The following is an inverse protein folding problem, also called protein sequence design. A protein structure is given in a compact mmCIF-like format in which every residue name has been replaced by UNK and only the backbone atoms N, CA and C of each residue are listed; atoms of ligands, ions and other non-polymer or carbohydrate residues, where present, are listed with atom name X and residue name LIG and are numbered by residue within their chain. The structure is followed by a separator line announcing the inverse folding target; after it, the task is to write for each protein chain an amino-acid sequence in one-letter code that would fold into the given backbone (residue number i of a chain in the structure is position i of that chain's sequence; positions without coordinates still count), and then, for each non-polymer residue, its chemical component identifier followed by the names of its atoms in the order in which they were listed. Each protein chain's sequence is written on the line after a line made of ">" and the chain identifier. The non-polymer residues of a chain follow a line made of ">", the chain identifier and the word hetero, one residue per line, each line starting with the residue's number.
data_IF_499651781099
#
_entry.id   IF_499651781099
#
_cell.length_a   1.000
_cell.length_b   1.000
_cell.length_c   1.000
_cell.angle_alpha   90.00
_cell.angle_beta   90.00
_cell.angle_gamma   90.00
#
_symmetry.space_group_name_H-M   'P 1'
#
loop_
_entity.id
_entity.type
_entity.pdbx_description
1 polymer ?
#
# COMPACT_ATOMS: atom_id res chain seq x y z
N UNK A 1 52.39 5.50 10.09
CA UNK A 1 51.41 6.54 10.52
C UNK A 1 50.02 6.07 9.97
N UNK A 2 49.10 5.69 10.63
CA UNK A 2 47.85 5.21 10.35
C UNK A 2 46.50 6.34 10.51
N UNK A 3 45.57 6.38 9.69
CA UNK A 3 45.02 7.16 9.85
C UNK A 3 43.69 6.16 9.84
N UNK A 4 43.14 6.76 11.07
CA UNK A 4 41.77 5.90 11.07
C UNK A 4 41.34 6.59 10.46
N UNK A 5 40.16 6.20 9.68
CA UNK A 5 39.33 6.51 9.42
C UNK A 5 37.96 5.83 10.41
N UNK A 6 37.75 7.16 11.28
CA UNK A 6 36.48 6.94 11.70
C UNK A 6 35.58 7.80 11.26
N UNK A 7 34.29 7.57 10.73
CA UNK A 7 32.88 7.86 10.59
C UNK A 7 32.13 7.18 9.64
N UNK A 8 31.10 6.54 11.10
CA UNK A 8 30.19 6.32 10.64
C UNK A 8 29.32 7.40 10.85
N UNK A 9 28.45 8.25 9.97
CA UNK A 9 27.58 9.26 10.13
C UNK A 9 26.85 8.48 10.80
N UNK A 10 26.96 8.75 12.33
CA UNK A 10 25.80 9.25 13.17
C UNK A 10 24.54 9.67 12.01
N UNK A 11 23.57 8.79 11.58
CA UNK A 11 22.01 8.84 10.51
C UNK A 11 21.31 9.40 12.18
N UNK A 12 21.44 10.13 11.88
CA UNK A 12 20.34 10.91 13.23
C UNK A 12 19.44 10.08 13.57
N UNK A 13 18.35 9.66 14.60
CA UNK A 13 17.32 9.35 14.79
C UNK A 13 16.33 10.51 14.74
N UNK A 14 16.16 10.63 13.55
CA UNK A 14 14.85 11.44 12.87
C UNK A 14 14.01 10.94 13.81
N UNK A 15 13.47 12.40 14.60
CA UNK A 15 12.51 11.92 15.40
C UNK A 15 11.31 11.39 14.86
N UNK A 16 10.92 10.57 15.29
CA UNK A 16 9.76 9.19 14.50
C UNK A 16 8.27 9.75 15.34
N UNK A 17 7.77 10.97 15.03
CA UNK A 17 6.65 11.19 15.09
C UNK A 17 5.37 10.00 15.43
N UNK A 18 5.03 9.65 16.31
CA UNK A 18 4.10 8.41 15.83
C UNK A 18 2.69 8.54 15.57
N UNK A 19 2.01 9.98 15.42
CA UNK A 19 1.24 10.95 14.96
C UNK A 19 1.18 11.23 13.13
N UNK A 20 2.49 10.37 12.73
CA UNK A 20 3.12 10.78 11.07
C UNK A 20 3.00 9.40 10.72
N UNK A 21 1.72 9.97 9.81
CA UNK A 21 1.52 8.54 8.75
C UNK A 21 1.91 8.30 7.54
N UNK A 22 2.36 7.22 6.79
CA UNK A 22 2.16 7.27 5.21
C UNK A 22 0.93 6.46 4.90
N UNK A 23 0.47 7.37 3.79
CA UNK A 23 -0.32 6.49 3.23
C UNK A 23 -0.24 6.45 1.45
N UNK A 24 -0.45 5.14 0.90
CA UNK A 24 -0.82 5.10 -0.35
C UNK A 24 -1.86 4.88 -0.83
N UNK A 25 -2.22 5.68 -1.98
CA UNK A 25 -3.11 6.08 -2.77
C UNK A 25 -3.00 5.18 -3.98
N UNK A 26 -3.80 3.76 -4.52
CA UNK A 26 -4.08 3.37 -5.83
C UNK A 26 -5.11 4.04 -6.41
N UNK A 27 -5.54 4.22 -7.72
CA UNK A 27 -6.18 4.44 -8.70
C UNK A 27 -6.50 3.19 -9.47
N UNK A 28 -7.42 2.57 -8.73
CA UNK A 28 -8.31 1.66 -9.42
C UNK A 28 -8.14 1.30 -11.23
N UNK A 29 -7.99 0.22 -11.90
CA UNK A 29 -8.71 -0.34 -13.32
C UNK A 29 -9.99 0.57 -13.53
N UNK A 30 -10.35 1.45 -15.00
CA UNK A 30 -11.67 2.06 -14.27
C UNK A 30 -11.93 3.13 -13.88
N UNK A 31 -11.32 3.56 -13.49
CA UNK A 31 -11.22 4.62 -12.62
C UNK A 31 -11.49 6.17 -13.44
N UNK A 32 -12.60 6.94 -13.39
CA UNK A 32 -12.52 8.30 -14.00
C UNK A 32 -11.73 9.41 -13.58
N UNK A 33 -11.05 9.19 -12.52
CA UNK A 33 -9.94 10.29 -12.44
C UNK A 33 -8.71 9.72 -12.60
N UNK A 34 -7.93 10.51 -13.27
CA UNK A 34 -6.44 10.72 -13.16
C UNK A 34 -5.73 11.21 -11.76
N UNK A 35 -4.56 10.23 -11.86
CA UNK A 35 -3.31 10.29 -11.12
C UNK A 35 -3.28 12.28 -10.51
N UNK A 36 -3.14 12.85 -12.33
CA UNK A 36 -3.03 14.64 -11.84
C UNK A 36 -4.07 15.32 -11.12
N UNK A 37 -5.56 14.84 -11.48
CA UNK A 37 -6.79 15.24 -10.53
C UNK A 37 -6.37 14.86 -9.28
N UNK A 38 -6.33 13.51 -8.88
CA UNK A 38 -5.96 13.29 -7.33
C UNK A 38 -4.64 14.27 -6.66
N UNK A 39 -3.58 14.46 -7.44
CA UNK A 39 -2.76 15.40 -6.52
C UNK A 39 -2.93 16.55 -6.79
N UNK A 40 -4.19 17.45 -7.85
CA UNK A 40 -4.54 18.27 -7.92
C UNK A 40 -5.41 19.06 -6.28
N UNK A 41 -6.15 17.90 -6.38
CA UNK A 41 -7.26 17.95 -5.03
C UNK A 41 -6.55 17.82 -4.02
N UNK A 42 -5.32 17.38 -3.44
CA UNK A 42 -4.54 17.08 -2.19
C UNK A 42 -3.92 18.54 -2.36
N UNK A 43 -3.71 19.01 -3.61
CA UNK A 43 -2.74 20.64 -3.09
C UNK A 43 -3.86 21.88 -2.99
N UNK A 44 -5.62 21.12 -3.58
CA UNK A 44 -6.66 22.39 -3.27
C UNK A 44 -7.00 22.50 -1.56
N UNK A 45 -6.76 21.01 -1.38
CA UNK A 45 -7.45 20.81 0.22
C UNK A 45 -6.49 21.74 1.67
N UNK A 46 -5.38 22.47 1.24
CA UNK A 46 -4.46 23.09 2.11
C UNK A 46 -3.73 22.73 3.13
N UNK A 47 -4.12 21.28 3.15
CA UNK A 47 -3.25 20.48 4.12
C UNK A 47 -2.07 20.22 4.23
N UNK A 48 -1.08 19.95 5.46
CA UNK A 48 0.27 20.06 5.40
C UNK A 48 0.99 18.31 4.94
N UNK A 49 0.63 18.45 3.85
CA UNK A 49 0.73 16.76 3.28
C UNK A 49 2.19 17.00 2.38
N UNK A 50 2.85 15.66 2.69
CA UNK A 50 3.98 15.51 1.81
C UNK A 50 3.49 14.31 0.78
N UNK A 51 3.22 15.17 -0.40
CA UNK A 51 2.66 13.93 -1.46
C UNK A 51 3.87 13.90 -3.18
N UNK A 52 4.05 12.73 -3.11
CA UNK A 52 4.48 11.96 -4.28
C UNK A 52 3.62 10.86 -5.12
N UNK A 53 3.63 11.26 -6.54
CA UNK A 53 3.35 10.64 -7.23
C UNK A 53 4.03 9.01 -7.33
N UNK A 54 3.07 8.00 -7.72
CA UNK A 54 3.62 6.60 -7.84
C UNK A 54 3.23 6.13 -8.90
N UNK A 55 3.69 4.91 -9.57
CA UNK A 55 2.90 4.08 -10.75
C UNK A 55 1.63 3.67 -10.73
N UNK A 56 0.90 3.61 -9.52
CA UNK A 56 -0.45 3.70 -9.12
C UNK A 56 -1.44 4.28 -8.97
N UNK A 57 -0.56 5.53 -8.77
CA UNK A 57 -1.60 6.89 -7.79
C UNK A 57 -0.47 7.80 -7.21
N UNK A 58 -0.87 7.98 -6.17
CA UNK A 58 -0.20 8.86 -5.06
C UNK A 58 0.59 8.29 -3.79
N UNK A 59 0.88 9.13 -3.09
CA UNK A 59 1.48 8.70 -1.72
C UNK A 59 1.44 10.26 -0.88
N UNK A 60 1.05 9.74 0.21
CA UNK A 60 0.96 11.05 1.02
C UNK A 60 1.20 11.32 2.42
N UNK A 61 1.86 11.77 2.90
CA UNK A 61 2.33 11.82 4.47
C UNK A 61 1.98 12.75 5.30
N UNK A 62 1.60 13.06 6.36
CA UNK A 62 1.25 14.00 7.28
C UNK A 62 0.71 13.30 8.56
N UNK A 63 0.37 14.12 9.62
CA UNK A 63 -0.15 13.87 10.57
C UNK A 63 -1.53 13.01 10.07
N UNK A 64 -2.08 12.18 10.82
CA UNK A 64 -2.84 11.20 10.69
C UNK A 64 -4.16 11.88 10.44
N UNK A 65 -4.72 12.56 11.40
CA UNK A 65 -5.99 13.60 11.14
C UNK A 65 -5.95 14.10 10.15
N UNK A 66 -4.68 14.80 8.88
CA UNK A 66 -5.12 15.53 8.06
C UNK A 66 -5.03 14.25 6.91
N UNK A 67 -4.15 13.27 7.03
CA UNK A 67 -3.83 12.03 6.02
C UNK A 67 -5.72 11.69 6.24
N UNK A 68 -6.06 11.17 7.14
CA UNK A 68 -7.59 10.46 7.21
C UNK A 68 -8.28 11.69 6.55
N UNK A 69 -8.78 12.94 6.54
CA UNK A 69 -9.29 14.00 6.07
C UNK A 69 -9.34 13.93 4.32
N UNK A 70 -7.95 14.05 4.28
CA UNK A 70 -7.43 14.20 2.45
C UNK A 70 -8.21 13.00 1.88
N UNK A 71 -7.57 11.73 2.55
CA UNK A 71 -8.33 10.42 2.14
C UNK A 71 -9.96 10.41 1.76
N UNK A 72 -10.61 10.93 3.06
CA UNK A 72 -11.81 10.79 2.78
C UNK A 72 -12.56 12.57 1.55
N UNK A 73 -11.91 13.12 1.21
CA UNK A 73 -12.06 14.02 -0.03
C UNK A 73 -12.51 13.45 -1.20
N UNK A 74 -10.41 13.25 -1.21
CA UNK A 74 -10.42 12.65 -2.94
C UNK A 74 -11.47 11.15 -2.81
N UNK A 75 -11.27 10.31 -2.28
CA UNK A 75 -12.66 9.64 -2.44
C UNK A 75 -13.79 9.78 -2.41
N UNK A 76 -14.52 10.78 -2.50
CA UNK A 76 -15.88 11.39 -3.02
C UNK A 76 -15.42 11.61 -4.42
N UNK A 77 -14.52 11.67 -5.30
CA UNK A 77 -13.94 11.60 -6.90
C UNK A 77 -14.93 10.36 -6.98
N UNK A 78 -14.04 9.15 -6.51
CA UNK A 78 -14.47 7.70 -7.46
C UNK A 78 -14.68 7.06 -6.11
N UNK A 79 -15.31 7.02 -5.53
CA UNK A 79 -15.50 6.24 -4.24
C UNK A 79 -15.30 4.39 -4.56
N UNK A 80 -15.15 3.87 -5.54
CA UNK A 80 -15.20 2.75 -6.21
C UNK A 80 -14.50 2.03 -6.73
N UNK A 81 -12.75 3.19 -7.16
CA UNK A 81 -11.89 3.05 -7.43
C UNK A 81 -10.45 3.55 -6.86
N UNK A 82 -10.80 4.36 -6.00
CA UNK A 82 -10.37 4.89 -5.15
C UNK A 82 -9.78 4.04 -3.99
N UNK A 83 -8.41 3.40 -3.85
CA UNK A 83 -8.16 2.45 -2.64
C UNK A 83 -6.73 2.56 -2.04
N UNK A 84 -6.78 2.34 -0.48
CA UNK A 84 -5.80 3.03 0.27
C UNK A 84 -5.09 2.01 0.89
N UNK A 85 -3.62 2.34 1.22
CA UNK A 85 -2.64 1.22 1.56
C UNK A 85 -1.88 2.08 2.50
N UNK A 86 -1.53 1.36 4.00
CA UNK A 86 -0.86 1.88 5.05
C UNK A 86 0.37 1.64 4.54
N UNK A 87 1.07 2.39 4.68
CA UNK A 87 3.00 1.87 4.27
C UNK A 87 3.69 2.80 5.65
N UNK A 88 4.39 1.76 6.72
CA UNK A 88 5.37 2.07 7.35
C UNK A 88 6.62 3.17 7.81
N UNK A 89 6.74 3.89 6.07
CA UNK A 89 7.83 4.93 6.25
C UNK A 89 7.37 5.51 5.00
N UNK A 90 7.93 7.33 5.49
CA UNK A 90 7.61 8.08 4.86
C UNK A 90 8.26 8.23 3.33
N UNK A 91 7.88 9.14 2.26
CA UNK A 91 8.41 9.39 1.03
C UNK A 91 9.71 9.87 1.53
N UNK A 92 10.52 8.93 0.75
CA UNK A 92 11.89 9.64 0.55
C UNK A 92 12.81 8.95 2.26
N UNK A 93 12.11 8.51 2.49
CA UNK A 93 12.56 7.39 3.84
C UNK A 93 14.37 6.48 3.10
N UNK A 94 15.52 6.75 3.83
CA UNK A 94 16.68 6.22 2.95
C UNK A 94 16.35 4.34 3.43
N UNK A 95 15.81 3.90 3.92
CA UNK A 95 15.37 2.51 4.73
C UNK A 95 14.86 1.96 3.49
N UNK A 96 13.85 2.68 2.88
CA UNK A 96 13.41 2.01 1.08
C UNK A 96 13.54 3.03 -0.16
N UNK A 97 14.26 3.84 0.23
CA UNK A 97 14.80 4.44 -1.20
C UNK A 97 15.58 3.54 -1.43
N UNK A 98 15.21 4.03 -3.44
CA UNK A 98 15.75 2.60 -4.42
C UNK A 98 17.26 3.09 -4.69
N UNK A 99 18.26 3.23 -3.44
CA UNK A 99 19.74 3.27 -4.22
C UNK A 99 19.96 2.01 -4.75
N UNK A 100 19.11 0.84 -4.82
CA UNK A 100 19.29 -0.38 -5.44
C UNK A 100 19.49 -0.42 -6.73
N UNK A 101 20.38 -0.75 -7.86
CA UNK A 101 20.54 -0.59 -9.37
C UNK A 101 19.82 -2.10 -9.52
N UNK A 102 19.83 -3.48 -8.47
CA UNK A 102 19.54 -5.05 -8.80
C UNK A 102 17.63 -5.22 -8.63
N UNK A 103 16.92 -4.61 -9.51
CA UNK A 103 15.64 -5.25 -9.68
C UNK A 103 14.70 -4.74 -8.71
N UNK A 104 13.46 -5.28 -8.66
CA UNK A 104 12.58 -4.22 -8.08
C UNK A 104 12.65 -4.65 -6.13
N UNK A 105 11.84 -3.94 -5.67
CA UNK A 105 12.13 -3.82 -4.34
C UNK A 105 11.22 -5.41 -3.83
N UNK A 106 11.79 -5.74 -2.48
CA UNK A 106 10.87 -6.64 -1.62
C UNK A 106 9.36 -6.02 -1.68
N UNK A 107 8.12 -7.37 -1.74
CA UNK A 107 6.75 -6.63 -1.74
C UNK A 107 6.34 -5.70 -2.83
N UNK A 108 7.02 -5.60 -3.91
CA UNK A 108 6.88 -4.79 -5.16
C UNK A 108 6.24 -5.79 -6.10
N UNK A 109 6.32 -7.31 -6.36
CA UNK A 109 5.50 -8.17 -6.84
C UNK A 109 4.37 -8.53 -5.93
N UNK A 110 4.19 -8.45 -4.41
CA UNK A 110 2.91 -8.35 -3.88
C UNK A 110 2.12 -7.47 -4.32
N UNK A 111 2.53 -5.71 -4.34
CA UNK A 111 1.02 -4.62 -4.85
C UNK A 111 0.92 -4.67 -6.30
N UNK A 112 2.09 -5.36 -7.17
CA UNK A 112 1.73 -5.70 -8.54
C UNK A 112 0.39 -6.20 -8.42
N UNK A 113 0.11 -7.96 -7.76
CA UNK A 113 -0.67 -8.54 -7.99
C UNK A 113 -2.32 -7.87 -7.27
N UNK A 114 -1.67 -7.58 -5.68
CA UNK A 114 -2.99 -6.88 -5.02
C UNK A 114 -3.91 -5.53 -6.39
N UNK A 115 -2.93 -4.71 -6.90
CA UNK A 115 -3.40 -3.62 -8.00
C UNK A 115 -3.69 -4.72 -9.26
N UNK A 116 -3.57 -6.10 -9.61
CA UNK A 116 -4.47 -6.71 -10.48
C UNK A 116 -5.78 -6.50 -9.65
N UNK A 117 -5.88 -7.41 -8.25
CA UNK A 117 -7.01 -7.83 -7.84
C UNK A 117 -8.64 -6.23 -7.78
N UNK A 118 -7.68 -5.28 -7.74
CA UNK A 118 -9.10 -3.55 -7.30
C UNK A 118 -9.74 -3.97 -8.51
N UNK A 119 -9.43 -4.48 -9.42
CA UNK A 119 -10.55 -4.43 -10.94
C UNK A 119 -11.60 -5.51 -10.44
N UNK A 120 -11.38 -6.26 -9.92
CA UNK A 120 -12.53 -7.41 -9.35
C UNK A 120 -13.54 -6.41 -8.39
N UNK A 121 -12.71 -5.46 -6.83
CA UNK A 121 -13.07 -5.39 -5.62
C UNK A 121 -14.03 -4.38 -6.28
N UNK A 122 -13.27 -3.06 -7.96
CA UNK A 122 -14.35 -2.39 -7.56
C UNK A 122 -15.55 -2.48 -8.59
N UNK A 123 -15.92 -3.18 -9.26
CA UNK A 123 -17.18 -3.96 -9.57
C UNK A 123 -18.03 -4.28 -8.84
N UNK A 124 -17.41 -5.43 -7.71
CA UNK A 124 -17.75 -6.02 -6.38
C UNK A 124 -18.97 -4.81 -5.43
N UNK A 125 -18.01 -3.47 -5.72
CA UNK A 125 -18.35 -2.20 -5.05
C UNK A 125 -19.56 -1.32 -5.67
N UNK A 126 -19.29 -1.73 -6.83
CA UNK A 126 -20.44 -0.79 -8.36
C UNK A 126 -22.04 -2.12 -7.80
N UNK A 127 -21.80 -2.75 -7.56
CA UNK A 127 -23.03 -4.23 -7.68
C UNK A 127 -22.36 -5.23 -6.43
N UNK A 128 -23.14 -4.61 -5.15
CA UNK A 128 -22.69 -4.81 -4.02
C UNK A 128 -23.30 -6.51 -4.02
N UNK A 129 -23.65 -7.62 -4.23
CA UNK A 129 -24.56 -8.68 -3.89
C UNK A 129 -23.73 -9.28 -2.52
N UNK A 130 -25.45 -9.79 -1.68
CA UNK A 130 -25.19 -10.10 -0.28
C UNK A 130 -24.90 -11.83 -0.75
N UNK A 131 -23.68 -11.94 -0.49
CA UNK A 131 -23.13 -12.94 -0.06
C UNK A 131 -22.94 -14.21 1.48
N UNK A 132 -24.06 -14.90 1.15
CA UNK A 132 -23.81 -15.71 2.66
C UNK A 132 -22.97 -16.67 2.87
N UNK A 133 -21.76 -15.87 3.46
CA UNK A 133 -20.36 -16.53 3.99
C UNK A 133 -20.63 -18.31 4.80
N UNK A 134 -20.72 -19.08 3.55
CA UNK A 134 -20.77 -20.14 4.17
C UNK A 134 -19.16 -20.42 5.78
N UNK A 135 -19.59 -20.51 7.09
CA UNK A 135 -18.77 -20.97 7.82
C UNK A 135 -17.91 -22.72 7.18
N UNK A 136 -16.49 -21.67 6.82
CA UNK A 136 -15.61 -23.42 6.58
C UNK A 136 -15.45 -23.68 7.83
N UNK A 137 -15.90 -25.36 8.10
CA UNK A 137 -15.11 -25.45 8.82
C UNK A 137 -13.73 -26.10 9.01
N UNK A 138 -12.63 -25.51 9.83
CA UNK A 138 -12.04 -26.10 9.79
C UNK A 138 -11.17 -27.36 9.46
N UNK A 139 -10.12 -28.21 8.78
CA UNK A 139 -9.99 -29.44 8.26
C UNK A 139 -9.63 -29.96 9.79
N UNK A 140 -9.96 -30.74 9.68
CA UNK A 140 -9.33 -31.99 11.08
C UNK A 140 -8.03 -32.56 10.81
N UNK A 141 -7.29 -32.69 11.52
CA UNK A 141 -5.70 -32.77 11.37
C UNK A 141 -5.40 -34.11 10.81
N UNK A 142 -6.32 -34.89 11.02
CA UNK A 142 -6.13 -36.12 10.56
C UNK A 142 -6.44 -36.19 8.71
N UNK A 143 -7.77 -35.32 8.66
CA UNK A 143 -8.37 -35.04 7.12
C UNK A 143 -6.84 -34.53 6.20
N UNK A 144 -6.27 -33.46 6.88
CA UNK A 144 -5.19 -32.78 6.75
C UNK A 144 -4.22 -33.70 6.01
N UNK A 145 -3.95 -34.89 6.67
CA UNK A 145 -2.70 -35.78 6.67
C UNK A 145 -3.05 -36.31 5.43
N UNK A 146 -4.40 -37.11 5.22
CA UNK A 146 -4.53 -37.56 3.90
C UNK A 146 -4.85 -36.98 2.81
N UNK A 147 -4.83 -35.83 2.91
CA UNK A 147 -4.77 -35.17 1.86
C UNK A 147 -3.58 -34.83 1.51
N UNK A 148 -2.37 -34.59 2.71
CA UNK A 148 -0.63 -34.47 2.10
C UNK A 148 -0.70 -36.32 1.24
N UNK A 149 -0.98 -37.24 2.04
CA UNK A 149 -0.43 -38.31 1.62
C UNK A 149 -0.89 -38.49 0.47
N UNK A 150 -1.90 -38.11 -0.44
CA UNK A 150 -2.41 -38.42 -1.51
C UNK A 150 -1.71 -37.62 -2.93
N UNK A 151 -1.46 -36.02 -2.39
CA UNK A 151 -0.63 -35.36 -3.08
C UNK A 151 0.71 -35.60 -3.06
N UNK A 152 1.31 -36.18 -2.32
CA UNK A 152 2.60 -37.01 -1.97
C UNK A 152 2.93 -38.55 -3.01
N UNK A 153 1.60 -39.29 -3.38
CA UNK A 153 1.48 -40.34 -3.82
C UNK A 153 1.34 -40.12 -5.39
N UNK A 154 0.78 -38.75 -5.68
CA UNK A 154 0.52 -38.67 -7.31
C UNK A 154 1.37 -37.55 -7.82
N UNK A 155 3.03 -38.15 -7.42
CA UNK A 155 4.11 -37.42 -8.02
C UNK A 155 4.70 -38.52 -8.47
#
# INVERSE_FOLDING_TARGET
>A
MSQNLTMSPDLGKEDWDPDVITRMIFIGPGAHVSEQEIVSEFHMLGLPLTIKNTCYGSMISGKSEDVYKAIEEIRKLDPNHIFTKERGFAPGDPRRCRGHRFGPREGFHQMEKEYRILGFVSKALENPKEVELEEKKPVEVDEFKKIMDECLENK
#
